data_IF_183024628615
#
_entry.id   IF_183024628615
#
_cell.length_a   1.000
_cell.length_b   1.000
_cell.length_c   1.000
_cell.angle_alpha   90.00
_cell.angle_beta   90.00
_cell.angle_gamma   90.00
#
_symmetry.space_group_name_H-M   'P 1'
#
loop_
_entity.id
_entity.type
_entity.pdbx_description
1 polymer ?
#
# COMPACT_ATOMS: atom_id res chain seq x y z
N UNK A 1 13.09 -0.03 20.68
CA UNK A 1 12.09 -0.78 19.09
C UNK A 1 10.91 -0.21 18.97
N UNK A 2 10.66 0.67 18.87
CA UNK A 2 8.84 1.08 18.67
C UNK A 2 8.32 0.06 17.96
N UNK A 3 7.36 -0.65 18.35
CA UNK A 3 6.75 -1.53 17.25
C UNK A 3 5.34 -0.69 16.50
N UNK A 4 5.63 -0.47 15.30
CA UNK A 4 5.29 0.15 14.64
C UNK A 4 3.78 -0.71 14.28
N UNK A 5 1.91 0.08 14.93
CA UNK A 5 1.47 -0.52 14.68
C UNK A 5 0.85 -1.26 12.97
N UNK A 6 0.74 -2.45 13.14
CA UNK A 6 1.09 -3.18 11.78
C UNK A 6 -0.52 -2.58 11.09
N UNK A 7 -0.19 -3.53 9.51
CA UNK A 7 -0.71 -2.87 8.78
C UNK A 7 -1.60 -4.60 9.57
N UNK A 8 -3.11 -4.50 9.47
CA UNK A 8 -3.73 -6.38 10.00
C UNK A 8 -3.10 -6.87 8.59
N UNK A 9 -3.85 -8.63 8.82
CA UNK A 9 -3.18 -9.65 8.62
C UNK A 9 -4.02 -10.05 6.88
N UNK A 10 -4.77 -8.91 6.48
CA UNK A 10 -5.52 -9.07 5.28
C UNK A 10 -5.28 -7.46 4.34
N UNK A 11 -4.96 -7.40 3.11
CA UNK A 11 -5.20 -6.32 2.17
C UNK A 11 -6.59 -7.03 1.34
N UNK A 12 -7.52 -6.39 0.88
CA UNK A 12 -8.91 -7.73 0.11
C UNK A 12 -9.01 -6.03 -0.96
N UNK A 13 -9.82 -6.79 -2.42
CA UNK A 13 -10.22 -5.85 -3.27
C UNK A 13 -8.77 -5.54 -3.88
N UNK A 14 -7.74 -5.93 -4.26
CA UNK A 14 -6.54 -5.90 -4.57
C UNK A 14 -6.60 -5.91 -6.15
N UNK A 15 -6.47 -4.83 -6.65
CA UNK A 15 -6.50 -4.62 -7.88
C UNK A 15 -5.28 -4.26 -8.75
N UNK A 16 -4.69 -4.70 -9.68
CA UNK A 16 -3.46 -4.50 -10.46
C UNK A 16 -3.70 -4.57 -11.83
N UNK A 17 -3.22 -3.40 -12.79
CA UNK A 17 -3.23 -3.00 -13.99
C UNK A 17 -1.92 -2.63 -14.61
N UNK A 18 -1.76 -2.79 -15.74
CA UNK A 18 -0.99 -1.69 -16.35
C UNK A 18 -1.36 -0.96 -17.41
N UNK A 19 -0.58 0.25 -17.52
CA UNK A 19 -0.91 1.17 -18.85
C UNK A 19 -0.01 1.35 -19.57
N UNK A 20 1.18 1.47 -20.12
CA UNK A 20 1.88 0.82 -20.40
C UNK A 20 3.08 0.10 -20.25
N UNK A 21 3.77 -0.27 -20.98
CA UNK A 21 4.92 -1.53 -20.62
C UNK A 21 5.62 -0.49 -19.66
N UNK A 22 6.24 -1.04 -18.37
CA UNK A 22 6.80 -0.59 -17.24
C UNK A 22 6.05 -0.09 -16.26
N UNK A 23 5.17 0.80 -16.64
CA UNK A 23 4.08 1.40 -15.70
C UNK A 23 2.64 0.82 -14.99
N UNK A 24 2.89 0.15 -13.99
CA UNK A 24 1.41 -0.46 -13.46
C UNK A 24 1.21 0.42 -12.19
N UNK A 25 -0.23 0.05 -11.88
CA UNK A 25 -1.22 0.29 -11.11
C UNK A 25 -1.61 -0.39 -10.00
N UNK A 26 -2.06 -0.40 -8.57
CA UNK A 26 -2.71 -0.98 -7.52
C UNK A 26 -3.59 -0.32 -7.12
N UNK A 27 -4.78 -0.93 -6.53
CA UNK A 27 -6.02 -0.55 -5.72
C UNK A 27 -6.18 -1.22 -4.90
N UNK A 28 -5.44 -1.53 -3.41
CA UNK A 28 -6.10 -2.17 -2.25
C UNK A 28 -6.97 -1.72 -1.48
N UNK A 29 -7.85 -2.63 -0.57
CA UNK A 29 -8.56 -2.05 0.51
C UNK A 29 -7.14 -2.71 1.48
N UNK A 30 -7.02 -1.77 2.65
CA UNK A 30 -6.16 -2.31 3.50
C UNK A 30 -6.69 -2.26 5.11
N UNK A 31 -6.31 -3.33 5.86
CA UNK A 31 -7.12 -3.44 6.62
C UNK A 31 -5.92 -2.65 8.20
N UNK A 32 -6.77 -1.88 8.78
CA UNK A 32 -5.61 -1.31 9.69
C UNK A 32 -6.09 -2.37 11.26
N UNK A 33 -5.19 -2.60 12.16
CA UNK A 33 -5.31 -3.20 13.29
C UNK A 33 -5.38 -1.58 14.65
N UNK A 34 -5.39 -0.45 13.89
CA UNK A 34 -5.65 0.64 14.75
C UNK A 34 -5.59 1.85 13.76
N UNK A 35 -6.54 2.63 13.87
CA UNK A 35 -6.91 3.92 13.38
C UNK A 35 -5.39 5.04 13.43
N UNK A 36 -4.45 4.75 14.41
CA UNK A 36 -3.56 5.19 14.52
C UNK A 36 -1.93 5.49 13.48
N UNK A 37 -2.30 6.61 13.01
CA UNK A 37 -0.77 7.19 12.21
C UNK A 37 -2.02 6.40 10.95
N UNK A 38 -2.94 5.99 10.87
CA UNK A 38 -3.46 6.07 9.48
C UNK A 38 -2.65 6.35 8.51
N UNK A 39 -2.35 7.72 7.87
CA UNK A 39 -2.18 8.35 7.32
C UNK A 39 -0.47 7.77 7.00
N UNK A 40 0.23 7.71 8.61
CA UNK A 40 1.73 7.35 7.83
C UNK A 40 2.03 6.20 7.33
N UNK A 41 0.99 5.04 7.81
CA UNK A 41 1.08 3.97 7.30
C UNK A 41 0.60 3.85 5.90
N UNK A 42 -0.29 4.32 5.69
CA UNK A 42 -0.64 4.60 3.80
C UNK A 42 0.20 5.26 3.32
N UNK A 43 0.87 6.48 3.68
CA UNK A 43 2.57 6.65 3.12
C UNK A 43 3.39 5.47 2.85
N UNK A 44 3.78 4.53 4.18
CA UNK A 44 4.81 3.58 4.42
C UNK A 44 4.52 2.38 3.47
N UNK A 45 3.24 2.33 2.81
CA UNK A 45 2.84 1.21 1.93
C UNK A 45 2.90 2.11 0.47
N UNK A 46 2.55 2.94 0.43
CA UNK A 46 3.00 3.67 -1.05
C UNK A 46 4.41 3.79 -1.21
N UNK A 47 5.07 4.59 -0.50
CA UNK A 47 6.95 4.22 -0.61
C UNK A 47 7.28 2.88 -0.80
N UNK A 48 6.59 1.59 -0.35
CA UNK A 48 7.13 0.11 -0.10
C UNK A 48 6.72 -0.03 -1.75
N UNK A 49 5.36 -0.05 -2.24
CA UNK A 49 5.40 -0.35 -3.76
C UNK A 49 6.09 -0.05 -4.74
N UNK A 50 6.36 1.61 -5.03
CA UNK A 50 7.15 2.46 -5.16
C UNK A 50 8.44 1.71 -5.60
N UNK A 51 9.01 1.73 -4.11
CA UNK A 51 10.44 1.25 -4.24
C UNK A 51 10.86 -0.38 -4.35
N UNK A 52 9.31 -0.93 -4.40
CA UNK A 52 9.91 -2.60 -4.40
C UNK A 52 9.38 -3.23 -5.98
N UNK A 53 8.45 -2.53 -6.47
CA UNK A 53 7.50 -2.89 -7.67
C UNK A 53 7.74 -2.02 -8.53
N UNK A 54 7.77 -0.58 -8.49
CA UNK A 54 7.83 0.39 -9.43
C UNK A 54 6.56 0.87 -9.62
N UNK A 55 5.54 0.60 -9.00
CA UNK A 55 4.38 0.96 -8.71
C UNK A 55 4.46 2.73 -8.43
N UNK A 56 3.94 3.39 -9.44
CA UNK A 56 4.14 5.17 -8.81
C UNK A 56 2.99 5.42 -9.02
N UNK A 57 1.48 4.75 -9.35
CA UNK A 57 -0.09 5.00 -8.95
C UNK A 57 -0.52 4.11 -8.17
N UNK A 58 -1.15 4.61 -7.22
CA UNK A 58 -1.82 3.81 -5.98
C UNK A 58 -2.91 4.44 -5.16
N UNK A 59 -3.76 3.76 -5.17
CA UNK A 59 -4.92 4.09 -4.27
C UNK A 59 -5.21 2.85 -3.34
N UNK A 60 -4.66 3.56 -1.83
CA UNK A 60 -5.12 2.80 -0.65
C UNK A 60 -5.71 2.86 0.49
#
# INVERSE_FOLDING_TARGET
MTMGAGVGSAAHDLHVWSVAVGDASLTPDVVLTSDAASIAKRVAIATMLETRFGIHHSTI
#
